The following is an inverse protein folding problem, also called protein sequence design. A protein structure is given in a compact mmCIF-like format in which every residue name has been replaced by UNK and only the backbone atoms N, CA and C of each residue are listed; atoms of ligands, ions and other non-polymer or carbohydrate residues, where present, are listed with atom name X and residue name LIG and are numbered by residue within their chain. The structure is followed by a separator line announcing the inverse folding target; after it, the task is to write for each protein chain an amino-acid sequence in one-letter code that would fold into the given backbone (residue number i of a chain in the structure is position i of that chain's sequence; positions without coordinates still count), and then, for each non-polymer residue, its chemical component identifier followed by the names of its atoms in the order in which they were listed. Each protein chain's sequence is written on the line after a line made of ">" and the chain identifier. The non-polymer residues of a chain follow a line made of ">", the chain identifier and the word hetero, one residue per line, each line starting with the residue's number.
data_IF_319290810373
#
_entry.id   IF_319290810373
#
_cell.length_a   1.000
_cell.length_b   1.000
_cell.length_c   1.000
_cell.angle_alpha   90.00
_cell.angle_beta   90.00
_cell.angle_gamma   90.00
#
_symmetry.space_group_name_H-M   'P 1'
#
loop_
_entity.id
_entity.type
_entity.pdbx_description
1 polymer ?
#
# COMPACT_ATOMS: atom_id res chain seq x y z
N UNK A 1 -2.10 -3.35 21.57
CA UNK A 1 -1.31 -2.88 20.51
C UNK A 1 -0.69 -2.69 19.04
N UNK A 2 -1.86 -3.23 18.56
CA UNK A 2 -1.66 -3.42 16.97
C UNK A 2 -3.22 -2.54 15.88
N UNK A 3 -3.70 -1.65 16.57
CA UNK A 3 -4.53 -1.20 16.38
C UNK A 3 -4.65 0.13 15.40
N UNK A 4 -3.32 0.83 15.67
CA UNK A 4 -2.76 1.89 14.51
C UNK A 4 -2.12 1.48 13.17
N UNK A 5 -1.76 0.47 13.01
CA UNK A 5 -1.74 -0.10 11.20
C UNK A 5 -2.83 0.22 10.38
N UNK A 6 -3.27 1.08 10.06
CA UNK A 6 -3.84 1.23 8.55
C UNK A 6 -3.36 0.65 7.41
N UNK A 7 -4.13 -0.46 6.92
CA UNK A 7 -3.22 -0.97 5.79
C UNK A 7 -3.70 -1.06 4.52
N UNK A 8 -3.39 -0.50 3.64
CA UNK A 8 -4.13 0.05 2.36
C UNK A 8 -3.37 -1.19 1.37
N UNK A 9 -3.96 -1.58 0.55
CA UNK A 9 -3.85 -2.88 -0.27
C UNK A 9 -4.18 -2.37 -1.45
N UNK A 10 -3.37 -2.17 -2.33
CA UNK A 10 -3.79 -1.66 -3.64
C UNK A 10 -3.46 -3.50 -4.53
N UNK A 11 -4.51 -3.63 -5.14
CA UNK A 11 -4.61 -4.94 -6.25
C UNK A 11 -4.82 -4.96 -7.82
N UNK A 12 -4.54 -5.69 -8.60
CA UNK A 12 -4.37 -5.24 -9.95
C UNK A 12 -5.47 -4.88 -10.98
N UNK A 13 -6.92 -5.26 -9.98
CA UNK A 13 -8.20 -4.55 -10.95
C UNK A 13 -9.13 -3.11 -10.20
N UNK A 14 -8.39 -2.90 -8.87
CA UNK A 14 -8.85 -1.66 -8.47
C UNK A 14 -7.92 -0.38 -9.00
N UNK A 15 -9.26 0.33 -9.93
CA UNK A 15 -9.04 1.77 -10.52
C UNK A 15 -9.50 2.75 -8.99
N UNK A 16 -8.61 3.12 -8.20
CA UNK A 16 -8.68 3.96 -7.09
C UNK A 16 -8.08 5.11 -7.91
N UNK A 17 -8.58 6.35 -7.28
CA UNK A 17 -8.31 7.40 -7.97
C UNK A 17 -7.04 8.25 -7.25
N UNK A 18 -5.98 8.38 -7.79
CA UNK A 18 -4.54 8.89 -6.91
C UNK A 18 -4.61 9.54 -5.66
N UNK A 19 -5.65 10.81 -6.30
CA UNK A 19 -6.06 12.21 -5.37
C UNK A 19 -6.99 11.55 -4.47
N UNK A 20 -7.93 10.10 -4.54
CA UNK A 20 -8.60 9.56 -3.29
C UNK A 20 -7.72 9.18 -2.28
N UNK A 21 -6.37 8.45 -3.41
CA UNK A 21 -5.98 7.34 -1.80
C UNK A 21 -5.14 8.55 -0.85
N UNK A 22 -4.63 9.79 -1.81
CA UNK A 22 -3.73 10.80 -1.11
C UNK A 22 -4.61 11.43 0.08
N UNK A 23 -5.77 11.72 -0.42
CA UNK A 23 -7.03 12.23 0.65
C UNK A 23 -7.37 11.60 1.61
N UNK A 24 -7.64 10.63 1.49
CA UNK A 24 -7.94 9.37 2.67
C UNK A 24 -6.65 9.35 3.60
N UNK A 25 -5.09 9.23 2.97
CA UNK A 25 -3.92 9.34 3.69
C UNK A 25 -3.85 10.18 4.92
N UNK A 26 -4.01 11.52 4.08
CA UNK A 26 -3.68 12.59 4.87
C UNK A 26 -4.70 13.20 5.58
N UNK A 27 -5.80 12.53 5.58
CA UNK A 27 -6.60 12.23 6.70
C UNK A 27 -6.79 11.63 8.16
N UNK A 28 -5.89 10.28 7.40
CA UNK A 28 -5.32 9.75 8.72
C UNK A 28 -4.43 10.38 9.71
N UNK A 29 -3.43 10.86 8.65
CA UNK A 29 -2.15 11.71 9.18
C UNK A 29 -2.85 13.12 9.90
N UNK A 30 -3.35 13.55 9.48
CA UNK A 30 -4.01 14.67 10.20
C UNK A 30 -5.13 14.04 11.53
N UNK A 31 -5.64 13.14 11.17
CA UNK A 31 -6.26 12.24 12.77
C UNK A 31 -5.17 11.86 13.92
N UNK A 32 -4.12 12.33 13.61
CA UNK A 32 -3.11 11.84 14.86
C UNK A 32 -2.47 10.56 14.41
N UNK A 33 -2.77 9.60 13.07
CA UNK A 33 -2.01 8.45 13.19
C UNK A 33 -0.52 8.98 13.11
N UNK A 34 0.45 8.08 13.76
CA UNK A 34 2.12 8.60 13.31
C UNK A 34 2.70 7.60 12.45
N UNK A 35 1.82 6.59 11.86
CA UNK A 35 2.01 5.84 10.63
C UNK A 35 1.10 5.39 9.56
N UNK A 36 1.44 5.25 8.59
CA UNK A 36 0.60 4.53 7.79
C UNK A 36 1.24 3.48 6.87
N UNK A 37 0.58 2.63 6.44
CA UNK A 37 1.48 1.61 5.58
C UNK A 37 1.05 0.96 4.76
N UNK A 38 1.67 1.43 3.56
CA UNK A 38 0.80 0.86 1.67
C UNK A 38 1.70 -0.23 1.39
N UNK A 39 0.77 -1.12 0.85
CA UNK A 39 0.92 -2.49 0.25
C UNK A 39 0.85 -2.16 -0.81
N UNK A 40 2.05 -2.96 -1.73
CA UNK A 40 1.91 -3.13 -3.47
C UNK A 40 1.81 -4.51 -3.53
N UNK A 41 1.67 -5.15 -4.73
CA UNK A 41 1.64 -6.16 -4.90
C UNK A 41 2.02 -5.88 -6.50
N UNK A 42 2.79 -6.80 -7.42
CA UNK A 42 2.75 -6.65 -8.70
C UNK A 42 2.81 -5.59 -9.21
N UNK A 43 1.58 -5.38 -10.15
CA UNK A 43 1.50 -3.99 -11.39
C UNK A 43 1.17 -2.57 -10.59
N UNK A 44 0.98 -3.10 -9.04
CA UNK A 44 0.40 -1.74 -7.99
C UNK A 44 1.58 -1.29 -7.47
N UNK A 45 2.51 -1.80 -7.81
CA UNK A 45 4.30 -1.67 -7.32
C UNK A 45 4.24 -0.29 -7.34
N UNK A 46 4.29 0.24 -8.79
CA UNK A 46 4.50 1.74 -9.16
C UNK A 46 3.70 2.53 -8.60
N UNK A 47 2.37 2.45 -8.70
CA UNK A 47 1.42 3.08 -7.86
C UNK A 47 1.63 3.46 -6.31
N UNK A 48 2.28 2.55 -5.74
CA UNK A 48 2.32 2.48 -4.19
C UNK A 48 3.47 3.15 -4.03
N UNK A 49 4.68 3.30 -5.08
CA UNK A 49 5.31 4.08 -4.94
C UNK A 49 5.35 5.58 -5.06
N UNK A 50 4.67 5.99 -6.06
CA UNK A 50 4.02 7.22 -7.00
C UNK A 50 2.91 7.55 -5.19
N UNK A 51 2.04 7.15 -4.87
CA UNK A 51 1.27 7.07 -3.81
C UNK A 51 2.46 8.04 -2.41
N UNK A 52 3.14 6.83 -1.85
CA UNK A 52 4.17 7.28 -1.16
C UNK A 52 5.25 8.90 -0.88
N UNK A 53 5.61 8.67 -2.50
CA UNK A 53 6.56 9.70 -2.82
C UNK A 53 5.60 11.20 -2.83
N UNK A 54 4.45 11.48 -3.19
CA UNK A 54 3.25 12.56 -3.28
C UNK A 54 3.01 12.70 -2.10
N UNK A 55 2.88 11.75 -1.11
CA UNK A 55 2.81 12.04 -0.14
C UNK A 55 3.89 12.71 1.35
N UNK A 56 5.00 12.24 0.34
CA UNK A 56 6.62 12.83 1.55
C UNK A 56 6.52 14.38 0.88
N UNK A 57 6.26 14.37 -0.44
CA UNK A 57 6.49 15.88 -1.14
C UNK A 57 5.25 16.70 -1.03
N UNK A 58 4.16 16.45 0.05
CA UNK A 58 3.39 17.26 0.79
C UNK A 58 3.44 17.43 2.28
N UNK A 59 3.71 16.64 2.32
CA UNK A 59 4.45 16.16 3.98
C UNK A 59 5.95 17.33 4.12
N UNK A 60 6.45 17.60 3.09
CA UNK A 60 7.76 18.57 3.02
C UNK A 60 8.55 17.85 3.79
N UNK A 61 8.69 16.36 3.90
CA UNK A 61 9.65 15.81 4.86
C UNK A 61 9.29 15.68 6.24
N UNK A 62 8.44 16.37 6.34
CA UNK A 62 7.57 15.69 8.27
C UNK A 62 7.36 14.49 8.11
N UNK A 63 7.42 13.52 7.35
CA UNK A 63 7.35 11.98 7.46
C UNK A 63 8.81 11.40 6.69
N UNK A 64 8.49 9.97 7.08
CA UNK A 64 9.93 9.25 6.62
C UNK A 64 9.63 7.88 6.08
N UNK A 65 10.04 7.71 4.98
CA UNK A 65 9.26 6.61 4.54
C UNK A 65 10.68 5.35 4.47
N UNK A 66 9.93 4.38 5.27
CA UNK A 66 10.85 3.20 5.11
C UNK A 66 10.19 2.02 4.28
N UNK A 67 11.09 1.60 3.37
CA UNK A 67 10.79 0.36 2.32
C UNK A 67 11.42 -0.84 2.49
N UNK A 68 10.52 -1.54 2.04
CA UNK A 68 10.94 -2.99 2.32
C UNK A 68 9.77 -3.87 1.49
N UNK A 69 10.91 -4.80 0.40
CA UNK A 69 10.47 -5.83 -0.68
C UNK A 69 10.26 -7.13 -0.23
N UNK A 70 9.49 -7.95 -0.42
CA UNK A 70 9.06 -9.64 -0.41
C UNK A 70 8.49 -9.80 -1.91
N UNK A 71 8.50 -11.30 -1.53
CA UNK A 71 8.06 -12.09 -2.64
C UNK A 71 6.41 -12.41 -1.89
N UNK A 72 5.38 -12.42 -2.74
CA UNK A 72 3.93 -13.05 -2.15
C UNK A 72 3.63 -14.24 -2.92
N UNK A 73 3.14 -15.33 -2.54
CA UNK A 73 2.56 -16.59 -3.09
C UNK A 73 1.15 -15.86 -3.33
N UNK A 74 0.44 -16.03 -4.56
CA UNK A 74 -0.60 -16.13 -4.92
C UNK A 74 -1.65 -17.00 -5.32
N UNK A 75 -2.40 -17.77 -5.03
CA UNK A 75 -3.12 -18.76 -5.27
C UNK A 75 -4.45 -18.15 -5.79
N UNK A 76 -4.90 -18.57 -7.25
CA UNK A 76 -6.12 -18.22 -7.99
C UNK A 76 -7.01 -19.60 -8.55
N UNK A 77 -8.14 -19.77 -7.71
CA UNK A 77 -8.84 -20.78 -9.04
C UNK A 77 -9.24 -20.67 -9.93
N UNK A 78 -9.08 -21.65 -10.83
CA UNK A 78 -9.76 -21.48 -12.01
C UNK A 78 -10.87 -22.73 -12.59
N UNK A 79 -12.11 -22.22 -13.26
CA UNK A 79 -13.26 -22.28 -13.03
C UNK A 79 -12.88 -23.33 -14.40
N UNK A 80 -13.46 -24.60 -14.47
CA UNK A 80 -13.49 -25.66 -16.03
C UNK A 80 -14.62 -24.82 -17.12
N UNK A 81 -13.90 -24.55 -18.10
CA UNK A 81 -14.60 -23.60 -19.37
C UNK A 81 -16.07 -25.09 -19.50
N UNK A 82 -16.09 -26.29 -19.21
CA UNK A 82 -16.57 -27.45 -20.24
C UNK A 82 -17.08 -28.23 -18.10
N UNK A 83 -17.93 -28.81 -18.54
CA UNK A 83 -18.47 -29.55 -17.14
C UNK A 83 -17.42 -31.03 -17.65
N UNK A 84 -16.65 -31.22 -18.12
CA UNK A 84 -16.28 -32.39 -18.75
C UNK A 84 -14.37 -32.23 -17.61
N UNK A 85 -14.34 -31.30 -17.05
CA UNK A 85 -12.72 -30.89 -16.51
C UNK A 85 -13.10 -30.23 -15.37
N UNK A 86 -12.07 -31.28 -14.78
CA UNK A 86 -11.98 -30.77 -13.05
C UNK A 86 -11.66 -29.30 -12.76
N UNK A 87 -11.69 -28.75 -11.28
CA UNK A 87 -11.35 -27.14 -10.57
C UNK A 87 -10.22 -27.53 -10.77
N UNK A 88 -9.18 -26.62 -11.06
CA UNK A 88 -7.80 -26.35 -10.83
C UNK A 88 -7.25 -24.81 -10.12
N UNK A 89 -6.34 -25.25 -9.33
CA UNK A 89 -5.59 -23.97 -8.63
C UNK A 89 -4.37 -23.43 -9.46
N UNK A 90 -4.07 -22.16 -9.74
CA UNK A 90 -2.88 -21.67 -10.50
C UNK A 90 -2.05 -21.09 -9.13
N UNK A 91 -0.98 -21.30 -8.95
CA UNK A 91 -0.28 -20.54 -7.93
C UNK A 91 0.94 -19.68 -8.67
N UNK A 92 1.26 -18.74 -8.09
CA UNK A 92 2.25 -17.35 -8.74
C UNK A 92 2.65 -16.91 -7.62
N UNK A 93 4.27 -16.43 -8.40
CA UNK A 93 4.96 -15.68 -7.19
C UNK A 93 4.69 -14.23 -7.71
N UNK A 94 4.54 -13.30 -7.17
CA UNK A 94 4.61 -12.11 -7.30
C UNK A 94 5.55 -10.78 -6.23
N UNK A 95 6.51 -10.22 -6.72
CA UNK A 95 7.35 -9.12 -6.31
C UNK A 95 6.10 -8.57 -5.36
N UNK A 96 6.43 -8.05 -4.02
CA UNK A 96 5.45 -6.51 -3.35
C UNK A 96 6.70 -5.67 -2.56
N UNK A 97 5.97 -4.81 -2.37
CA UNK A 97 6.38 -3.68 -1.64
C UNK A 97 5.84 -3.16 -0.29
N UNK A 98 6.24 -2.87 0.71
CA UNK A 98 5.51 -2.22 1.83
C UNK A 98 6.67 -0.94 2.11
N UNK A 99 5.53 0.10 2.11
CA UNK A 99 6.18 1.70 2.45
C UNK A 99 5.02 1.70 3.65
N UNK A 100 5.92 1.65 4.48
CA UNK A 100 5.45 2.83 6.07
C UNK A 100 6.18 4.13 5.72
N UNK A 101 4.80 5.07 5.82
CA UNK A 101 4.89 6.71 6.12
C UNK A 101 4.68 6.34 7.45
N UNK A 102 6.18 7.12 8.56
CA UNK A 102 6.05 7.34 9.69
C UNK A 102 6.25 9.17 9.91
N UNK A 103 5.31 9.75 10.81
CA UNK A 103 6.04 10.81 11.29
C UNK A 103 7.27 11.02 11.37
N UNK A 104 7.69 12.20 11.20
CA UNK A 104 9.04 12.54 11.73
C UNK A 104 8.63 13.51 13.37
N UNK A 105 8.96 12.82 14.49
CA UNK A 105 8.71 14.29 15.32
C UNK A 105 9.68 14.83 15.40
N UNK A 106 11.51 15.17 14.70
CA UNK A 106 12.10 15.97 15.01
C UNK A 106 11.63 16.84 13.79
N UNK A 107 10.96 16.60 13.23
CA UNK A 107 10.71 17.47 11.91
C UNK A 107 10.75 19.49 12.26
N UNK A 108 11.26 20.00 11.94
CA UNK A 108 10.85 21.57 12.51
C UNK A 108 9.41 21.97 11.77
N UNK A 109 8.85 21.60 11.21
CA UNK A 109 7.11 21.24 10.75
C UNK A 109 6.39 21.10 12.17
N UNK A 110 6.73 20.12 12.51
CA UNK A 110 6.09 19.43 13.71
C UNK A 110 5.86 20.17 14.94
N UNK A 111 7.02 21.26 15.45
CA UNK A 111 7.19 21.59 16.72
C UNK A 111 6.36 23.00 17.05
N UNK A 112 5.58 23.08 16.36
CA UNK A 112 4.60 24.72 16.10
C UNK A 112 3.24 23.93 16.48
#
# INVERSE_FOLDING_TARGET
>A
SERSVQKLLQSRKFSFNIQGQLAQCEKLIGEGESEIVLHGIGAAIPRTVNLALQLNEKHQGSVELHVETSTVTLVDDLEPLTDSVDYETQTRQNSSIVIRVVKNKDSPVNQL
#
